data_IF_781553834670
#
_entry.id   IF_781553834670
#
_cell.length_a   1.000
_cell.length_b   1.000
_cell.length_c   1.000
_cell.angle_alpha   90.00
_cell.angle_beta   90.00
_cell.angle_gamma   90.00
#
_symmetry.space_group_name_H-M   'P 1'
#
loop_
_entity.id
_entity.type
_entity.pdbx_description
1 polymer ?
#
# COMPACT_ATOMS: atom_id res chain seq x y z
N UNK A 1 -9.85 6.40 -10.80
CA UNK A 1 -8.47 6.33 -11.49
C UNK A 1 -9.38 7.98 -12.73
N UNK A 2 -10.14 8.79 -12.40
CA UNK A 2 -10.56 9.59 -14.14
C UNK A 2 -9.25 10.50 -14.24
N UNK A 3 -8.57 11.14 -13.20
CA UNK A 3 -7.50 12.03 -13.31
C UNK A 3 -6.29 11.93 -13.68
N UNK A 4 -6.24 10.52 -14.22
CA UNK A 4 -4.75 10.04 -15.17
C UNK A 4 -5.26 9.38 -16.52
N UNK A 5 -4.57 10.35 -17.46
CA UNK A 5 -4.85 10.05 -18.49
C UNK A 5 -3.69 9.31 -19.57
N UNK A 6 -2.58 9.21 -18.97
CA UNK A 6 -1.21 8.53 -19.51
C UNK A 6 -1.27 7.39 -20.32
N UNK A 7 -2.34 6.07 -19.95
CA UNK A 7 -2.85 5.62 -21.15
C UNK A 7 -3.56 5.65 -21.86
N UNK A 8 -4.39 7.00 -22.25
CA UNK A 8 -5.01 7.27 -23.65
C UNK A 8 -4.17 7.84 -24.18
N UNK A 9 -3.34 8.79 -24.04
CA UNK A 9 -2.12 9.39 -24.52
C UNK A 9 -1.31 8.30 -25.08
N UNK A 10 -0.90 7.53 -24.32
CA UNK A 10 -0.16 5.95 -24.61
C UNK A 10 1.47 6.85 -24.89
N UNK A 11 2.17 7.84 -24.62
CA UNK A 11 3.97 7.95 -24.74
C UNK A 11 4.45 7.80 -23.27
N UNK A 12 6.15 7.64 -23.91
CA UNK A 12 6.79 8.00 -23.12
C UNK A 12 7.09 8.18 -21.44
N UNK A 13 6.34 9.88 -21.99
CA UNK A 13 6.74 11.31 -21.28
C UNK A 13 4.95 11.32 -20.57
N UNK A 14 4.05 10.27 -20.42
CA UNK A 14 2.92 10.71 -20.26
C UNK A 14 2.19 9.19 -19.41
N UNK A 15 2.71 7.85 -19.80
CA UNK A 15 2.43 6.86 -19.16
C UNK A 15 2.82 6.74 -17.59
N UNK A 16 2.51 6.35 -16.59
CA UNK A 16 2.57 6.74 -15.32
C UNK A 16 3.09 7.70 -14.60
N UNK A 17 2.49 9.00 -15.47
CA UNK A 17 2.66 10.45 -14.85
C UNK A 17 1.20 10.83 -14.82
N UNK A 18 1.40 11.80 -13.43
CA UNK A 18 0.29 12.72 -13.59
C UNK A 18 0.25 13.84 -13.95
N UNK A 19 -1.37 14.51 -14.09
CA UNK A 19 -0.64 15.77 -14.24
C UNK A 19 -0.70 16.85 -13.51
N UNK A 20 0.04 17.80 -14.06
CA UNK A 20 0.90 19.17 -12.79
C UNK A 20 -0.10 19.33 -12.00
N UNK A 21 -0.17 19.88 -11.03
CA UNK A 21 1.40 20.03 -10.02
C UNK A 21 1.86 19.25 -9.57
N UNK A 22 0.97 17.89 -9.52
CA UNK A 22 1.88 17.03 -9.21
C UNK A 22 3.20 16.13 -9.22
N UNK A 23 4.03 15.48 -8.45
CA UNK A 23 5.47 15.30 -8.78
C UNK A 23 5.31 13.73 -9.35
N UNK A 24 6.17 13.15 -9.14
CA UNK A 24 6.82 11.81 -10.01
C UNK A 24 6.52 10.63 -8.70
N UNK A 25 6.87 10.94 -7.59
CA UNK A 25 6.60 10.07 -6.78
C UNK A 25 5.41 9.71 -6.46
N UNK A 26 4.82 10.77 -6.18
CA UNK A 26 3.20 10.57 -5.90
C UNK A 26 2.23 9.57 -7.13
N UNK A 27 2.90 9.85 -7.93
CA UNK A 27 2.50 8.66 -9.19
C UNK A 27 3.17 7.36 -8.75
N UNK A 28 3.54 7.29 -8.79
CA UNK A 28 4.25 5.93 -7.76
C UNK A 28 3.82 5.37 -6.55
N UNK A 29 3.10 5.93 -6.03
CA UNK A 29 2.43 6.05 -4.63
C UNK A 29 0.85 5.91 -5.04
N UNK A 30 0.31 6.54 -5.85
CA UNK A 30 -0.93 6.20 -6.55
C UNK A 30 -0.50 4.61 -7.29
N UNK A 31 -0.03 3.93 -7.97
CA UNK A 31 0.37 2.66 -8.33
C UNK A 31 0.40 2.07 -7.23
N UNK A 32 1.29 1.83 -6.23
CA UNK A 32 0.44 1.59 -5.19
C UNK A 32 -1.09 1.36 -4.87
N UNK A 33 -1.68 2.24 -4.68
CA UNK A 33 -3.15 2.16 -3.84
C UNK A 33 -3.74 1.49 -5.10
N UNK A 34 -3.09 1.50 -6.25
CA UNK A 34 -4.06 0.39 -7.34
C UNK A 34 -3.53 -1.09 -7.18
N UNK A 35 -2.50 -1.73 -6.73
CA UNK A 35 -1.98 -2.67 -5.85
C UNK A 35 -3.00 -3.16 -5.07
N UNK A 36 -3.24 -2.32 -4.36
CA UNK A 36 -3.91 -2.13 -2.60
C UNK A 36 -5.41 -2.51 -3.36
N UNK A 37 -5.72 -1.65 -4.13
CA UNK A 37 -7.55 -2.17 -4.18
C UNK A 37 -7.62 -3.29 -4.94
N UNK A 38 -6.77 -3.87 -6.18
CA UNK A 38 -7.00 -4.91 -6.50
C UNK A 38 -7.32 -6.07 -5.11
N UNK A 39 -6.05 -6.01 -4.43
CA UNK A 39 -5.78 -7.49 -3.42
C UNK A 39 -6.96 -7.13 -2.39
N UNK A 40 -7.65 -5.67 -2.04
CA UNK A 40 -8.59 -5.81 -0.97
C UNK A 40 -9.93 -6.56 -1.94
N UNK A 41 -10.22 -5.95 -2.96
CA UNK A 41 -11.72 -5.60 -3.93
C UNK A 41 -11.47 -7.22 -4.61
N UNK A 42 -10.79 -7.75 -5.66
CA UNK A 42 -10.28 -8.88 -6.63
C UNK A 42 -10.79 -8.12 -7.64
N UNK A 43 -11.17 -6.65 -7.91
CA UNK A 43 -11.33 -6.40 -9.11
C UNK A 43 -9.95 -5.87 -10.11
N UNK A 44 -9.45 -6.68 -11.16
CA UNK A 44 -8.61 -6.82 -11.84
C UNK A 44 -9.02 -5.13 -13.14
N UNK A 45 -10.21 -4.42 -13.24
CA UNK A 45 -9.86 -3.80 -14.65
C UNK A 45 -8.74 -2.76 -14.51
N UNK A 46 -8.30 -2.49 -13.12
CA UNK A 46 -6.83 -1.45 -13.33
C UNK A 46 -5.66 -2.14 -13.54
N UNK A 47 -5.39 -3.70 -13.46
CA UNK A 47 -4.33 -4.46 -12.98
C UNK A 47 -3.38 -3.70 -14.88
N UNK A 48 -3.99 -4.13 -16.00
CA UNK A 48 -3.42 -3.29 -16.87
C UNK A 48 -2.83 -2.70 -17.27
N UNK A 49 -3.48 -1.43 -16.42
CA UNK A 49 -2.86 0.47 -16.75
C UNK A 49 -1.70 0.54 -15.32
N UNK A 50 -1.46 -0.48 -14.55
CA UNK A 50 -0.95 -0.65 -13.14
C UNK A 50 0.69 -1.57 -13.37
N UNK A 51 0.02 -2.37 -14.54
CA UNK A 51 1.56 -3.19 -14.73
C UNK A 51 2.22 -2.28 -16.45
N UNK A 52 1.43 -1.76 -16.39
CA UNK A 52 2.35 -1.33 -17.96
C UNK A 52 2.75 0.79 -17.02
N UNK A 53 2.39 1.05 -16.35
CA UNK A 53 2.84 2.08 -15.30
C UNK A 53 4.06 2.46 -14.64
N UNK A 54 4.06 0.74 -14.07
CA UNK A 54 4.99 0.32 -13.26
C UNK A 54 6.29 -0.15 -13.86
N UNK A 55 6.04 -0.80 -15.17
CA UNK A 55 7.10 -0.77 -15.60
C UNK A 55 7.68 -0.14 -16.67
N UNK A 56 6.96 1.22 -16.85
CA UNK A 56 7.52 2.52 -17.71
C UNK A 56 8.37 3.24 -17.16
N UNK A 57 8.31 3.22 -15.58
CA UNK A 57 9.46 4.15 -15.13
C UNK A 57 10.69 3.50 -14.52
N UNK A 58 11.10 2.46 -14.78
CA UNK A 58 12.08 1.45 -13.84
C UNK A 58 13.27 1.93 -14.16
N UNK A 59 13.80 2.80 -15.23
CA UNK A 59 15.01 2.84 -15.40
C UNK A 59 15.93 2.24 -16.44
N UNK A 60 17.16 2.66 -16.69
CA UNK A 60 17.85 1.96 -17.69
C UNK A 60 18.32 0.93 -17.24
N UNK A 61 18.74 1.17 -15.83
CA UNK A 61 19.46 -0.07 -14.79
C UNK A 61 17.94 -0.62 -13.47
N UNK A 62 16.93 -0.96 -13.91
CA UNK A 62 16.04 -1.61 -13.49
C UNK A 62 15.87 -1.16 -11.68
N UNK A 63 15.87 -0.21 -11.51
CA UNK A 63 16.06 0.63 -10.15
C UNK A 63 15.11 1.84 -9.51
N UNK A 64 14.46 2.09 -10.57
CA UNK A 64 13.54 3.30 -10.38
C UNK A 64 14.61 4.77 -10.40
N UNK A 65 15.89 5.04 -10.87
CA UNK A 65 16.87 5.64 -11.55
C UNK A 65 16.34 6.53 -12.52
N UNK A 66 15.36 7.56 -13.48
CA UNK A 66 14.73 7.87 -14.15
C UNK A 66 15.23 9.23 -14.94
N UNK A 67 16.15 9.18 -15.97
CA UNK A 67 16.64 10.31 -16.72
C UNK A 67 16.72 11.28 -17.06
N UNK A 68 14.96 11.32 -16.89
CA UNK A 68 14.16 12.43 -17.05
C UNK A 68 13.74 13.27 -15.95
N UNK A 69 14.11 12.83 -14.36
CA UNK A 69 13.44 12.90 -13.47
C UNK A 69 14.58 13.30 -12.35
N UNK A 70 15.97 13.36 -12.70
CA UNK A 70 16.80 13.31 -11.99
C UNK A 70 16.89 14.80 -11.18
N UNK A 71 16.56 15.84 -11.73
CA UNK A 71 16.39 16.92 -10.96
C UNK A 71 15.70 17.42 -9.66
N UNK A 72 14.48 16.27 -9.56
CA UNK A 72 13.14 16.41 -8.63
C UNK A 72 13.19 14.72 -8.03
N UNK A 73 14.67 14.05 -8.04
CA UNK A 73 14.61 12.72 -7.93
C UNK A 73 15.46 12.59 -6.59
N UNK A 74 14.37 12.03 -4.93
CA UNK A 74 15.09 12.12 -3.94
C UNK A 74 14.91 10.74 -3.83
N UNK A 75 15.70 9.91 -2.61
CA UNK A 75 15.68 8.57 -2.26
C UNK A 75 14.39 8.24 -1.57
N UNK A 76 13.46 9.19 -1.50
CA UNK A 76 12.41 8.84 -1.15
C UNK A 76 11.07 9.35 -2.15
N UNK A 77 11.88 10.00 -3.08
CA UNK A 77 10.78 10.27 -4.51
C UNK A 77 10.90 8.30 -5.03
N UNK A 78 12.43 7.81 -5.35
CA UNK A 78 12.28 6.77 -6.21
C UNK A 78 11.86 5.56 -4.58
N UNK A 79 12.13 5.62 -3.63
CA UNK A 79 11.22 4.64 -2.59
C UNK A 79 10.05 4.72 -2.56
N UNK A 80 8.64 5.55 -3.01
CA UNK A 80 7.79 5.44 -3.25
C UNK A 80 6.57 4.34 -3.73
N UNK A 81 7.61 4.61 -5.09
CA UNK A 81 7.78 3.18 -6.27
C UNK A 81 8.45 1.93 -5.90
N UNK A 82 9.19 1.88 -4.88
CA UNK A 82 9.98 1.01 -4.44
C UNK A 82 8.99 0.42 -2.86
N UNK A 83 7.86 1.32 -2.84
CA UNK A 83 6.72 0.60 -2.12
C UNK A 83 6.00 0.21 -2.83
N UNK A 84 5.12 0.60 -3.60
CA UNK A 84 4.53 -0.05 -4.38
C UNK A 84 5.24 -1.36 -5.49
N UNK A 85 6.35 -1.65 -5.67
CA UNK A 85 7.04 -3.13 -6.26
C UNK A 85 6.94 -4.08 -5.39
N UNK A 86 7.24 -3.67 -3.86
CA UNK A 86 7.00 -4.70 -2.73
C UNK A 86 6.17 -4.64 -2.04
N UNK A 87 4.95 -4.16 -2.76
CA UNK A 87 3.80 -4.25 -2.14
C UNK A 87 3.08 -5.24 -3.27
N UNK A 88 3.63 -5.19 -4.46
CA UNK A 88 3.18 -6.09 -5.43
C UNK A 88 3.50 -7.52 -5.50
N UNK A 89 4.94 -7.91 -5.17
CA UNK A 89 5.83 -9.01 -4.47
C UNK A 89 4.86 -9.82 -3.25
N UNK A 90 4.77 -8.40 -2.77
CA UNK A 90 3.47 -9.16 -1.46
C UNK A 90 2.24 -9.49 -1.57
N UNK A 91 1.84 -8.90 -2.51
CA UNK A 91 0.24 -9.29 -2.69
C UNK A 91 0.17 -10.12 -3.50
N UNK A 92 1.13 -10.96 -4.67
CA UNK A 92 0.87 -11.91 -5.59
C UNK A 92 0.38 -10.71 -6.41
N UNK A 93 0.48 -10.03 -7.05
CA UNK A 93 0.60 -9.23 -8.01
C UNK A 93 0.82 -9.95 -9.19
N UNK A 94 -0.12 -9.46 -10.77
CA UNK A 94 1.02 -10.26 -11.81
C UNK A 94 1.51 -9.88 -12.18
N UNK A 95 2.66 -10.46 -12.29
CA UNK A 95 4.12 -10.40 -12.74
C UNK A 95 3.92 -9.46 -14.36
N UNK A 96 5.09 -8.82 -14.05
CA UNK A 96 5.89 -7.77 -15.74
C UNK A 96 5.22 -8.66 -16.77
N UNK A 97 5.76 -9.98 -16.90
CA UNK A 97 5.87 -10.71 -17.32
C UNK A 97 4.21 -11.57 -17.85
N UNK A 98 3.40 -11.15 -17.68
CA UNK A 98 1.68 -11.35 -17.93
C UNK A 98 1.17 -10.56 -19.24
N UNK A 99 1.83 -8.87 -18.78
CA UNK A 99 1.35 -7.89 -19.41
C UNK A 99 2.55 -8.00 -20.89
N UNK A 100 3.74 -8.24 -20.49
CA UNK A 100 4.96 -8.19 -22.43
C UNK A 100 5.65 -9.56 -21.68
N UNK A 101 5.68 -10.68 -22.01
CA UNK A 101 6.69 -11.67 -22.25
C UNK A 101 7.96 -11.18 -22.47
N UNK A 102 8.48 -9.72 -22.91
CA UNK A 102 9.59 -9.46 -23.45
C UNK A 102 10.59 -8.86 -22.38
N UNK A 103 9.53 -8.79 -20.65
CA UNK A 103 9.88 -8.15 -19.60
C UNK A 103 11.18 -8.85 -19.10
N UNK A 104 12.28 -9.04 -18.42
CA UNK A 104 13.51 -9.72 -17.68
C UNK A 104 12.86 -9.51 -16.41
N UNK A 105 12.35 -8.60 -15.87
CA UNK A 105 12.41 -8.65 -14.42
C UNK A 105 11.16 -8.82 -13.71
N UNK A 106 10.93 -9.44 -12.53
CA UNK A 106 9.87 -9.19 -10.99
C UNK A 106 9.83 -7.63 -10.41
N UNK A 107 8.36 -7.62 -9.67
CA UNK A 107 8.24 -6.83 -9.17
C UNK A 107 9.36 -6.72 -7.91
N UNK A 108 9.78 -7.89 -7.50
CA UNK A 108 11.01 -8.39 -6.07
C UNK A 108 12.66 -7.39 -6.61
N UNK A 109 12.51 -7.58 -7.78
CA UNK A 109 14.25 -7.71 -8.51
C UNK A 109 14.00 -6.20 -8.94
N UNK A 110 12.71 -5.14 -9.38
CA UNK A 110 12.76 -3.56 -8.95
C UNK A 110 12.91 -3.44 -7.67
N UNK A 111 12.61 -4.23 -6.28
CA UNK A 111 12.52 -3.13 -5.46
C UNK A 111 14.03 -3.67 -5.07
N UNK A 112 14.92 -4.49 -5.02
CA UNK A 112 16.27 -5.16 -4.95
C UNK A 112 17.00 -4.15 -5.42
N UNK A 113 16.91 -4.30 -6.55
CA UNK A 113 17.70 -2.99 -7.70
C UNK A 113 18.03 -1.81 -6.90
N UNK A 114 16.72 -1.44 -7.07
CA UNK A 114 16.56 0.14 -5.92
C UNK A 114 16.91 0.15 -4.59
N UNK A 115 16.68 -0.61 -3.72
CA UNK A 115 17.58 -0.54 -1.95
C UNK A 115 18.61 -1.01 -2.22
N UNK A 116 19.20 -1.91 -3.18
CA UNK A 116 20.49 -1.62 -3.38
C UNK A 116 21.50 0.06 -3.96
N UNK A 117 20.78 1.02 -5.03
CA UNK A 117 21.20 1.91 -5.12
C UNK A 117 21.09 2.97 -3.69
N UNK A 118 20.37 2.44 -2.75
CA UNK A 118 20.51 2.93 -1.53
C UNK A 118 21.67 2.73 -0.70
N UNK A 119 21.44 1.43 -0.52
CA UNK A 119 22.53 1.09 -0.14
C UNK A 119 24.14 1.35 -0.46
N UNK A 120 24.21 1.83 -1.54
CA UNK A 120 25.47 2.41 -2.01
C UNK A 120 25.31 4.64 -1.82
N UNK A 121 24.32 4.99 -1.36
CA UNK A 121 24.58 6.39 -1.10
C UNK A 121 24.04 6.52 0.65
N UNK A 122 24.55 5.51 1.39
CA UNK A 122 24.36 5.36 2.55
C UNK A 122 25.57 6.04 3.03
N UNK A 123 25.77 7.74 3.54
CA UNK A 123 26.38 8.63 3.60
C UNK A 123 26.80 8.84 4.88
N UNK A 124 28.22 8.33 5.58
CA UNK A 124 28.94 9.21 6.68
C UNK A 124 29.19 9.48 6.87
N UNK A 125 29.89 10.73 6.05
CA UNK A 125 30.57 11.88 6.08
C UNK A 125 30.16 13.09 7.23
N UNK A 126 28.97 13.02 7.50
CA UNK A 126 27.95 14.03 8.48
C UNK A 126 27.16 12.78 9.07
N UNK A 127 26.68 13.13 10.39
CA UNK A 127 25.17 12.42 11.40
C UNK A 127 25.47 11.11 11.18
N UNK A 128 26.75 10.40 11.26
CA UNK A 128 27.24 9.40 11.66
C UNK A 128 26.33 7.93 10.62
N UNK A 129 25.58 8.99 9.88
CA UNK A 129 25.06 7.56 8.92
C UNK A 129 23.81 8.44 8.55
N UNK A 130 22.66 7.83 7.81
CA UNK A 130 22.03 7.93 6.98
C UNK A 130 21.59 8.30 5.52
N UNK A 131 20.76 8.06 4.96
CA UNK A 131 20.78 8.76 3.37
C UNK A 131 20.83 10.49 3.78
N UNK A 132 20.54 11.07 2.50
CA UNK A 132 20.07 12.03 1.79
C UNK A 132 18.93 12.38 1.89
N UNK A 133 18.43 13.76 1.47
CA UNK A 133 17.33 13.71 0.90
C UNK A 133 17.35 13.36 -0.43
N UNK A 134 17.95 14.19 -1.14
CA UNK A 134 18.21 14.32 -2.74
C UNK A 134 19.46 12.98 -2.79
N UNK A 135 19.23 12.64 -3.63
CA UNK A 135 20.20 11.97 -4.66
C UNK A 135 21.30 12.62 -5.39
N UNK A 136 21.29 13.47 -5.92
CA UNK A 136 21.81 14.45 -6.98
C UNK A 136 22.41 15.23 -5.88
N UNK A 137 24.07 15.59 -6.19
CA UNK A 137 24.40 16.76 -5.66
C UNK A 137 24.71 18.06 -5.79
N UNK A 138 23.67 17.98 -7.42
CA UNK A 138 23.08 19.54 -7.84
C UNK A 138 21.58 19.27 -7.60
N UNK A 139 20.72 18.75 -6.66
CA UNK A 139 19.73 19.56 -6.25
C UNK A 139 19.39 19.95 -5.01
N UNK A 140 18.71 20.98 -4.77
CA UNK A 140 18.11 21.55 -3.40
C UNK A 140 17.50 20.49 -2.16
N UNK A 141 18.34 20.34 -1.13
CA UNK A 141 18.09 19.74 0.06
C UNK A 141 19.18 18.35 -0.09
N UNK A 142 19.96 18.54 -0.94
CA UNK A 142 21.57 17.90 -0.86
C UNK A 142 22.04 17.27 0.74
N UNK A 143 21.79 18.38 1.40
CA UNK A 143 22.85 18.55 2.20
C UNK A 143 21.94 18.41 3.74
N UNK A 144 20.53 18.03 3.45
CA UNK A 144 19.09 17.78 4.55
C UNK A 144 19.24 16.25 4.54
N UNK A 145 19.38 15.69 5.64
CA UNK A 145 18.84 14.20 5.84
C UNK A 145 17.43 13.91 6.10
N UNK A 146 16.15 13.54 5.77
CA UNK A 146 15.04 13.59 6.14
C UNK A 146 14.62 12.26 6.66
N UNK A 147 13.41 12.18 7.19
CA UNK A 147 12.81 10.81 7.60
C UNK A 147 12.11 10.22 7.08
N UNK A 148 11.72 10.80 5.85
CA UNK A 148 10.48 10.08 4.77
C UNK A 148 12.18 9.01 4.03
N UNK A 149 13.21 9.53 3.53
CA UNK A 149 14.20 8.69 2.82
C UNK A 149 14.60 7.78 3.52
N UNK A 150 15.18 7.95 4.88
CA UNK A 150 16.09 7.23 5.86
C UNK A 150 14.47 5.84 6.25
N UNK A 151 13.28 6.74 6.47
CA UNK A 151 12.03 5.84 7.15
C UNK A 151 12.18 4.78 5.88
N UNK A 152 11.74 5.09 4.78
CA UNK A 152 11.30 4.61 3.78
C UNK A 152 12.53 3.06 3.08
N UNK A 153 13.55 3.70 3.43
CA UNK A 153 14.57 2.66 3.39
C UNK A 153 14.73 1.53 4.49
N UNK A 154 14.68 2.16 5.64
CA UNK A 154 14.41 1.11 6.94
C UNK A 154 13.04 0.31 6.71
N UNK A 155 11.77 0.95 6.38
CA UNK A 155 10.52 0.10 6.03
C UNK A 155 11.12 -1.33 4.65
N UNK A 156 11.41 -0.61 3.46
CA UNK A 156 11.97 -1.74 2.47
C UNK A 156 13.11 -2.29 2.94
N UNK A 157 13.87 -2.15 3.78
CA UNK A 157 14.86 -2.86 4.04
C UNK A 157 14.06 -4.34 5.42
N UNK A 158 12.99 -3.63 6.01
CA UNK A 158 12.21 -4.41 7.48
C UNK A 158 11.23 -5.82 5.74
N UNK A 159 10.84 -5.48 5.28
CA UNK A 159 9.56 -5.65 4.34
C UNK A 159 10.27 -6.88 3.32
N UNK A 160 11.61 -6.65 3.01
CA UNK A 160 12.78 -7.19 2.02
C UNK A 160 13.34 -8.43 2.95
N UNK A 161 13.59 -8.07 4.52
CA UNK A 161 14.00 -9.50 5.61
C UNK A 161 13.02 -10.06 5.85
N UNK A 162 11.67 -9.39 6.00
CA UNK A 162 10.28 -10.67 5.99
C UNK A 162 10.22 -11.70 4.75
N UNK A 163 10.29 -10.79 3.68
CA UNK A 163 9.86 -11.59 2.31
C UNK A 163 10.87 -12.71 2.38
N UNK A 164 12.11 -12.14 2.14
CA UNK A 164 13.41 -13.38 1.64
C UNK A 164 13.87 -14.06 2.60
N UNK A 165 13.59 -13.52 4.01
CA UNK A 165 14.33 -14.04 5.09
C UNK A 165 15.80 -13.70 5.14
N UNK A 166 16.63 -13.05 3.94
CA UNK A 166 17.82 -12.47 3.96
C UNK A 166 18.27 -11.56 5.15
N UNK A 167 19.37 -12.09 5.99
CA UNK A 167 20.11 -11.08 7.02
C UNK A 167 20.50 -9.51 6.79
N UNK A 168 20.81 -9.54 5.56
CA UNK A 168 21.33 -8.25 4.70
C UNK A 168 20.79 -7.25 5.09
N UNK A 169 19.73 -7.49 4.83
CA UNK A 169 17.95 -6.23 4.98
C UNK A 169 17.83 -6.33 6.37
N UNK A 170 17.76 -7.35 6.91
CA UNK A 170 17.48 -7.36 8.58
C UNK A 170 18.46 -6.17 9.36
N UNK A 171 20.05 -6.23 8.98
CA UNK A 171 21.45 -5.41 9.35
C UNK A 171 20.90 -3.89 8.89
N UNK A 172 20.41 -3.69 7.94
CA UNK A 172 19.78 -2.39 7.40
C UNK A 172 18.73 -1.92 8.06
N UNK A 173 17.77 -2.36 8.29
CA UNK A 173 17.00 -2.37 8.78
C UNK A 173 16.89 -1.67 10.18
N UNK A 174 17.98 -2.81 10.82
CA UNK A 174 18.18 -2.18 12.48
C UNK A 174 19.30 -0.77 12.35
N UNK A 175 19.99 -0.94 11.64
CA UNK A 175 21.12 0.21 11.31
C UNK A 175 20.65 1.79 11.08
N UNK A 176 19.28 1.15 10.47
CA UNK A 176 18.93 2.64 10.19
C UNK A 176 18.01 3.08 11.03
N UNK A 177 17.28 2.22 11.60
CA UNK A 177 16.29 2.61 12.77
C UNK A 177 17.10 2.54 13.96
N UNK A 178 17.87 2.40 14.23
CA UNK A 178 18.94 2.90 15.20
C UNK A 178 19.88 4.14 15.10
N UNK A 179 20.23 4.34 13.71
CA UNK A 179 20.37 6.03 12.98
C UNK A 179 19.09 6.65 13.43
N UNK A 180 18.28 6.58 13.25
CA UNK A 180 17.37 7.65 13.01
C UNK A 180 17.05 7.78 14.59
N UNK A 181 17.06 6.87 15.85
CA UNK A 181 16.40 6.91 16.90
C UNK A 181 17.87 7.94 17.57
N UNK A 182 18.93 7.41 17.71
CA UNK A 182 20.63 8.15 18.06
C UNK A 182 20.71 9.19 17.64
N UNK A 183 20.00 9.89 16.59
CA UNK A 183 19.95 11.29 15.86
C UNK A 183 19.14 11.95 16.74
N UNK A 184 18.30 11.06 17.13
CA UNK A 184 16.97 12.17 17.77
C UNK A 184 16.01 12.63 16.59
N UNK A 185 16.04 12.08 15.47
CA UNK A 185 15.21 12.46 14.26
C UNK A 185 13.65 11.33 14.57
N UNK A 186 13.65 9.99 15.34
CA UNK A 186 13.21 9.39 15.79
C UNK A 186 13.46 9.99 17.63
N UNK A 187 12.30 10.74 17.61
CA UNK A 187 12.21 11.31 19.56
C UNK A 187 12.33 10.31 20.48
N UNK A 188 12.41 9.95 21.90
CA UNK A 188 12.47 8.97 22.60
C UNK A 188 10.61 9.08 23.17
N UNK A 189 10.03 9.96 22.40
CA UNK A 189 8.39 10.00 22.21
C UNK A 189 7.78 9.74 21.28
N UNK A 190 8.55 9.06 20.57
CA UNK A 190 8.56 7.91 18.87
C UNK A 190 7.81 9.10 18.11
N UNK A 191 7.91 9.99 18.66
CA UNK A 191 7.69 11.61 17.30
C UNK A 191 8.34 11.38 16.12
N UNK A 192 8.15 11.32 14.81
CA UNK A 192 9.45 11.16 13.53
C UNK A 192 8.95 12.68 13.77
N UNK A 193 10.47 13.55 13.50
CA UNK A 193 10.84 14.72 13.33
C UNK A 193 11.07 14.89 11.47
N UNK A 194 10.61 15.96 11.03
CA UNK A 194 11.14 15.69 9.40
C UNK A 194 12.50 15.70 8.67
N UNK A 195 13.73 16.71 9.55
CA UNK A 195 15.06 16.05 9.15
C UNK A 195 15.90 17.14 10.00
N UNK A 196 16.66 17.26 9.30
CA UNK A 196 18.32 18.33 10.16
C UNK A 196 19.17 18.30 8.91
N UNK A 197 19.96 19.31 8.59
CA UNK A 197 20.94 19.96 7.89
C UNK A 197 22.52 19.20 8.20
N UNK A 198 23.18 18.71 7.26
CA UNK A 198 24.35 17.91 8.04
C UNK A 198 25.75 18.74 8.01
N UNK A 199 25.43 20.30 7.84
CA UNK A 199 26.08 21.19 7.73
C UNK A 199 26.28 21.81 8.97
N UNK A 200 25.17 21.19 9.88
CA UNK A 200 25.02 21.10 11.32
C UNK A 200 25.20 20.27 11.81
N UNK A 201 25.76 19.41 11.53
CA UNK A 201 26.02 17.60 11.81
C UNK A 201 24.74 16.82 12.42
N UNK A 202 23.90 17.40 12.01
CA UNK A 202 22.15 16.99 12.14
C UNK A 202 21.94 17.30 13.83
N UNK A 203 22.25 18.46 14.04
CA UNK A 203 22.01 18.93 15.75
C UNK A 203 20.79 19.63 15.98
N UNK A 204 20.23 20.38 14.83
CA UNK A 204 19.54 21.30 14.53
C UNK A 204 17.96 20.52 13.68
N UNK A 205 17.12 20.29 13.90
CA UNK A 205 15.82 19.53 13.37
C UNK A 205 14.84 20.31 12.71
N UNK A 206 14.50 20.17 11.82
CA UNK A 206 12.82 20.55 11.99
C UNK A 206 12.12 19.99 12.59
N UNK A 207 11.35 20.59 13.26
CA UNK A 207 10.52 19.57 14.55
C UNK A 207 8.99 19.60 14.01
N UNK A 208 8.60 19.97 12.76
CA UNK A 208 7.74 19.22 12.24
C UNK A 208 7.16 17.79 11.97
N UNK A 209 6.21 17.28 11.83
CA UNK A 209 6.02 15.83 12.09
C UNK A 209 4.98 15.63 11.12
N UNK A 210 5.23 15.04 10.46
CA UNK A 210 4.35 14.62 8.86
C UNK A 210 3.60 12.84 9.28
N UNK A 211 2.39 12.88 8.69
CA UNK A 211 1.87 11.40 9.17
C UNK A 211 2.13 10.71 8.21
N UNK A 212 2.67 10.42 6.99
CA UNK A 212 3.33 9.58 6.00
C UNK A 212 4.83 9.09 6.25
N UNK A 213 5.59 9.97 7.25
CA UNK A 213 7.31 9.70 7.93
C UNK A 213 6.52 8.76 8.87
N UNK A 214 5.25 9.24 9.62
CA UNK A 214 4.71 8.45 11.46
C UNK A 214 4.58 7.05 10.90
N UNK A 215 3.61 6.85 9.92
CA UNK A 215 3.19 5.55 9.28
C UNK A 215 4.35 4.83 9.17
N UNK A 216 5.10 5.50 7.71
CA UNK A 216 6.71 4.86 7.56
C UNK A 216 7.23 3.72 8.60
N UNK A 217 7.33 4.55 9.46
CA UNK A 217 8.27 3.96 10.81
C UNK A 217 7.36 3.00 11.65
N UNK A 218 6.29 3.38 11.81
CA UNK A 218 5.15 2.22 12.18
C UNK A 218 5.36 0.89 11.70
N UNK A 219 4.91 0.69 10.51
CA UNK A 219 4.34 -0.20 9.60
C UNK A 219 6.03 -1.00 9.19
N UNK A 220 7.16 -0.31 8.91
CA UNK A 220 8.64 -0.78 9.49
C UNK A 220 8.91 -1.48 10.97
N UNK A 221 8.38 -0.72 11.63
CA UNK A 221 8.58 -1.54 12.79
C UNK A 221 7.46 -2.82 13.05
N UNK A 222 6.58 -2.65 12.77
CA UNK A 222 5.37 -3.43 12.82
C UNK A 222 5.74 -5.26 11.60
N UNK A 223 6.49 -4.73 11.01
CA UNK A 223 6.89 -6.00 9.79
C UNK A 223 8.23 -6.86 10.59
N UNK A 224 9.41 -6.04 11.47
CA UNK A 224 9.87 -6.33 12.10
C UNK A 224 9.68 -7.10 13.36
N UNK A 225 8.37 -6.95 14.37
CA UNK A 225 7.72 -7.70 15.20
C UNK A 225 7.50 -8.99 14.67
N UNK A 226 6.67 -8.90 13.51
CA UNK A 226 6.01 -10.20 12.48
C UNK A 226 7.25 -10.96 13.01
N UNK A 227 8.73 -10.52 11.53
CA UNK A 227 9.77 -11.07 11.23
C UNK A 227 10.31 -11.66 12.66
N UNK A 228 10.10 -10.91 14.06
CA UNK A 228 11.00 -11.28 15.03
C UNK A 228 9.88 -12.28 15.73
N UNK A 229 9.03 -13.14 15.23
CA UNK A 229 7.85 -13.75 16.06
C UNK A 229 7.47 -13.12 17.58
N UNK A 230 6.83 -11.71 16.76
CA UNK A 230 6.68 -11.16 18.23
C UNK A 230 7.72 -10.45 19.11
N UNK A 231 9.46 -9.91 19.26
CA UNK A 231 9.85 -9.78 19.77
C UNK A 231 9.47 -8.54 20.76
N UNK A 232 9.74 -8.39 22.21
CA UNK A 232 9.46 -7.39 22.81
C UNK A 232 9.91 -5.74 22.32
N UNK A 233 11.08 -5.85 22.19
CA UNK A 233 11.64 -4.99 21.54
C UNK A 233 10.49 -3.98 20.48
N UNK A 234 10.60 -5.08 19.45
CA UNK A 234 9.71 -4.61 18.02
C UNK A 234 7.98 -4.69 18.63
N UNK A 235 7.35 -5.17 19.72
CA UNK A 235 6.35 -4.83 20.07
C UNK A 235 6.44 -3.27 21.10
N UNK A 236 7.51 -3.18 21.30
CA UNK A 236 7.58 -1.81 22.09
C UNK A 236 7.32 -0.73 21.07
N UNK A 237 8.44 -0.87 20.10
CA UNK A 237 8.55 0.08 18.55
C UNK A 237 7.40 0.18 18.39
N UNK A 238 6.51 -1.08 17.91
CA UNK A 238 5.48 -0.61 16.82
C UNK A 238 4.25 0.01 17.98
N UNK A 239 3.95 -0.30 19.30
CA UNK A 239 3.28 0.19 20.19
C UNK A 239 3.32 1.38 20.49
N UNK A 240 4.45 2.11 20.75
CA UNK A 240 4.79 3.68 20.64
C UNK A 240 4.52 4.17 19.63
N UNK A 241 5.21 4.08 18.28
CA UNK A 241 4.64 4.85 17.16
C UNK A 241 2.99 4.83 16.97
N UNK A 242 2.09 3.68 17.49
CA UNK A 242 1.15 3.46 17.12
C UNK A 242 0.24 5.14 18.29
N UNK A 243 0.61 4.35 19.21
CA UNK A 243 0.15 5.60 20.52
C UNK A 243 0.72 7.31 19.74
N UNK A 244 1.89 7.16 19.16
CA UNK A 244 2.08 8.51 18.81
C UNK A 244 1.57 8.84 17.47
N UNK A 245 1.07 8.22 16.98
CA UNK A 245 0.41 8.50 15.09
C UNK A 245 -1.04 9.32 16.00
N UNK A 246 -1.63 9.32 17.42
CA UNK A 246 -2.56 10.03 17.92
C UNK A 246 -2.45 11.66 17.45
N UNK A 247 -1.22 12.11 17.33
CA UNK A 247 -0.92 13.47 17.03
C UNK A 247 -1.33 13.49 15.41
N UNK A 248 -2.32 13.08 14.66
CA UNK A 248 -2.78 12.69 13.53
C UNK A 248 -4.40 12.75 13.17
N UNK A 249 -5.06 13.29 14.64
CA UNK A 249 -6.59 12.41 14.67
C UNK A 249 -6.97 13.65 15.84
N UNK A 250 -8.28 13.82 15.79
CA UNK A 250 -9.02 14.71 16.49
C UNK A 250 -8.60 16.29 16.78
N UNK A 251 -8.62 16.56 15.54
CA UNK A 251 -7.98 18.05 15.20
C UNK A 251 -8.91 19.13 16.12
N UNK A 252 -10.54 18.72 16.34
CA UNK A 252 -11.18 19.55 17.52
C UNK A 252 -11.88 18.39 18.05
N UNK A 253 -12.47 18.86 19.54
CA UNK A 253 -12.87 18.19 20.51
C UNK A 253 -14.58 17.67 20.24
N UNK A 254 -15.09 18.15 18.82
CA UNK A 254 -15.98 17.49 18.27
C UNK A 254 -16.03 16.79 16.92
N UNK A 255 -14.57 16.57 16.73
CA UNK A 255 -14.22 15.99 15.66
C UNK A 255 -13.14 14.72 15.72
N UNK A 256 -14.23 13.92 16.94
CA UNK A 256 -12.94 13.05 17.46
C UNK A 256 -12.99 11.38 16.78
N UNK A 257 -11.80 10.67 16.39
CA UNK A 257 -11.32 10.01 16.02
C UNK A 257 -11.00 10.15 14.07
N UNK A 258 -10.99 11.22 13.87
CA UNK A 258 -10.76 11.79 12.17
C UNK A 258 -9.21 11.99 12.35
N UNK A 259 -9.08 11.93 10.86
CA UNK A 259 -7.49 12.08 10.42
C UNK A 259 -7.28 13.19 9.99
N UNK A 260 -6.00 13.95 10.20
CA UNK A 260 -5.52 15.21 9.76
C UNK A 260 -4.51 15.43 9.56
N UNK A 261 -4.03 16.46 8.43
CA UNK A 261 -2.50 16.68 8.92
C UNK A 261 -2.07 18.32 9.49
N UNK A 262 -1.71 17.57 10.99
CA UNK A 262 -1.68 18.63 12.33
C UNK A 262 -0.49 20.11 12.06
N UNK A 263 0.21 20.19 11.33
CA UNK A 263 1.12 20.49 10.45
C UNK A 263 0.91 22.03 9.57
N UNK A 264 -0.22 21.66 9.05
CA UNK A 264 -1.23 22.35 7.95
C UNK A 264 -2.77 22.25 7.65
N UNK A 265 -3.54 21.10 7.71
CA UNK A 265 -4.77 21.19 7.83
C UNK A 265 -5.90 22.18 8.13
N UNK A 266 -5.42 22.66 9.59
CA UNK A 266 -6.15 23.50 10.31
C UNK A 266 -6.20 24.85 9.80
N UNK A 267 -5.21 25.14 9.19
CA UNK A 267 -4.49 26.72 8.91
C UNK A 267 -4.61 27.04 6.96
N UNK A 268 -4.93 26.00 6.14
CA UNK A 268 -5.39 25.75 4.91
C UNK A 268 -4.17 26.01 4.08
N UNK A 269 -3.27 25.51 4.52
CA UNK A 269 -1.44 25.74 4.22
C UNK A 269 -0.67 24.41 3.32
N UNK A 270 -1.55 22.95 3.66
CA UNK A 270 -0.95 22.07 2.54
C UNK A 270 -0.34 22.24 1.20
N UNK A 271 0.61 22.31 0.81
CA UNK A 271 0.58 21.86 -0.64
C UNK A 271 0.32 20.66 -1.13
N UNK A 272 0.96 20.31 -2.17
CA UNK A 272 0.41 19.15 -3.36
C UNK A 272 0.27 17.77 -2.99
N UNK A 273 2.32 18.22 -2.15
CA UNK A 273 2.25 16.92 -1.74
C UNK A 273 2.16 16.22 -0.42
N UNK A 274 1.47 17.03 0.87
CA UNK A 274 0.51 17.34 2.00
C UNK A 274 -0.76 16.59 2.06
N UNK A 275 -1.25 16.98 0.68
CA UNK A 275 -2.64 16.69 0.89
C UNK A 275 -2.89 15.20 -0.13
N UNK A 276 -1.65 14.39 0.12
CA UNK A 276 -1.87 13.04 -0.01
C UNK A 276 -1.23 12.24 0.96
N UNK A 277 -0.63 12.71 2.25
CA UNK A 277 0.15 12.25 3.47
C UNK A 277 -0.89 11.19 4.27
N UNK A 278 -1.96 11.76 4.47
CA UNK A 278 -3.06 11.14 5.51
C UNK A 278 -3.65 9.40 4.81
N UNK A 279 -3.58 9.86 3.53
CA UNK A 279 -3.79 8.36 2.52
C UNK A 279 -2.28 7.42 2.51
N UNK A 280 -1.59 7.82 3.30
CA UNK A 280 -0.13 6.52 3.23
C UNK A 280 -0.15 6.58 4.71
N UNK A 281 -0.25 7.26 5.66
CA UNK A 281 -0.51 6.89 7.26
C UNK A 281 -1.74 5.98 7.23
N UNK A 282 -3.03 5.98 6.53
CA UNK A 282 -3.90 5.09 6.30
C UNK A 282 -3.44 3.94 6.02
N UNK A 283 -2.77 3.60 4.48
CA UNK A 283 -2.16 2.56 4.09
C UNK A 283 -1.41 2.14 4.67
N UNK A 284 -0.37 2.36 5.69
CA UNK A 284 0.55 2.17 6.81
C UNK A 284 -0.06 1.74 8.04
N UNK A 285 -0.89 2.18 8.53
CA UNK A 285 -1.46 1.55 9.75
C UNK A 285 -2.62 0.57 9.47
N UNK A 286 -2.96 0.80 8.10
CA UNK A 286 -3.84 -0.99 7.62
C UNK A 286 -3.31 -2.21 7.52
N UNK A 287 -2.06 -1.87 6.83
CA UNK A 287 -0.86 -3.15 6.64
C UNK A 287 -0.32 -3.25 8.01
N UNK A 288 -0.36 -2.41 9.02
CA UNK A 288 0.46 -2.97 10.89
C UNK A 288 -0.98 -3.79 11.06
N UNK A 289 -2.28 -3.98 11.00
CA UNK A 289 -2.94 -4.68 11.54
C UNK A 289 -2.85 -6.07 11.25
N UNK A 290 -2.51 -6.67 10.01
CA UNK A 290 -1.96 -7.55 9.52
C UNK A 290 -0.65 -8.08 10.32
N UNK A 291 0.90 -7.16 10.26
CA UNK A 291 1.63 -7.55 10.68
C UNK A 291 1.99 -7.97 12.46
N UNK A 292 1.29 -6.89 12.71
CA UNK A 292 1.05 -6.93 14.14
C UNK A 292 -0.46 -6.84 14.75
N UNK A 293 -1.19 -7.86 14.91
CA UNK A 293 -2.46 -8.18 15.51
C UNK A 293 -2.79 -7.09 16.64
N UNK A 294 -2.28 -7.63 17.50
CA UNK A 294 -2.58 -6.45 18.95
C UNK A 294 -2.82 -4.55 18.51
N UNK A 295 -2.20 -4.08 17.35
CA UNK A 295 -2.44 -3.02 16.74
C UNK A 295 -4.06 -2.78 16.26
N UNK A 296 -4.87 -3.92 15.82
CA UNK A 296 -6.11 -4.05 14.79
C UNK A 296 -7.25 -3.17 15.75
N UNK A 297 -7.07 -3.29 17.08
CA UNK A 297 -8.69 -2.28 17.73
C UNK A 297 -8.53 -1.34 17.59
N UNK A 298 -7.18 -0.50 18.24
CA UNK A 298 -7.11 0.74 17.92
C UNK A 298 -7.09 1.04 16.88
N UNK A 299 -6.56 0.63 15.69
CA UNK A 299 -5.96 1.09 14.04
C UNK A 299 -7.37 1.03 13.61
N UNK A 300 -8.44 -0.35 13.95
CA UNK A 300 -10.06 0.00 13.00
C UNK A 300 -10.52 1.17 13.97
N UNK A 301 -10.70 1.83 14.93
CA UNK A 301 -11.24 2.55 15.51
C UNK A 301 -11.19 3.56 14.83
N UNK A 302 -10.39 4.01 14.75
CA UNK A 302 -9.61 5.78 14.27
C UNK A 302 -9.79 5.68 12.58
N UNK A 303 -9.44 4.19 11.85
CA UNK A 303 -9.39 4.57 10.76
C UNK A 303 -11.48 4.35 10.65
N UNK A 304 -11.76 3.45 11.06
CA UNK A 304 -13.30 3.60 10.70
C UNK A 304 -14.34 5.01 11.15
N UNK A 305 -13.96 5.84 11.94
CA UNK A 305 -14.64 6.79 11.66
C UNK A 305 -13.58 8.00 10.98
N UNK A 306 -12.29 7.72 10.65
CA UNK A 306 -11.99 8.60 9.22
C UNK A 306 -12.43 7.88 8.11
N UNK A 307 -12.59 7.10 7.74
CA UNK A 307 -13.60 6.74 6.60
C UNK A 307 -14.80 6.99 6.53
N UNK A 308 -15.61 7.19 7.29
CA UNK A 308 -16.77 7.58 7.64
C UNK A 308 -16.81 9.05 8.08
N UNK A 309 -15.90 9.94 7.90
CA UNK A 309 -15.62 11.19 7.42
C UNK A 309 -15.19 11.66 6.14
N UNK A 310 -14.17 11.05 5.81
CA UNK A 310 -13.85 11.08 4.27
C UNK A 310 -14.59 10.84 2.93
N UNK A 311 -16.18 9.81 3.45
CA UNK A 311 -16.89 9.27 2.35
C UNK A 311 -18.21 10.59 2.49
N UNK A 312 -17.91 11.82 3.45
CA UNK A 312 -19.04 13.24 3.59
C UNK A 312 -18.66 14.06 2.68
N UNK A 313 -16.99 14.00 2.84
CA UNK A 313 -16.22 14.84 2.06
C UNK A 313 -16.78 14.64 0.02
N UNK A 314 -16.65 13.01 -0.11
CA UNK A 314 -16.84 12.97 -1.43
C UNK A 314 -17.82 13.15 -1.85
N UNK A 315 -18.72 14.55 -2.47
CA UNK A 315 -19.84 14.83 -3.03
C UNK A 315 -19.76 15.23 -3.87
N UNK A 316 -18.95 16.14 -4.67
CA UNK A 316 -18.80 17.06 -5.84
C UNK A 316 -18.22 16.59 -6.91
N UNK A 317 -18.34 17.46 -7.70
CA UNK A 317 -18.17 16.84 -9.42
C UNK A 317 -18.83 16.57 -10.41
N UNK A 318 -18.72 16.62 -11.44
CA UNK A 318 -19.96 16.19 -12.54
C UNK A 318 -20.09 14.56 -12.38
N UNK A 319 -19.67 13.61 -11.36
CA UNK A 319 -20.01 11.93 -10.77
C UNK A 319 -20.16 11.85 -9.70
N UNK A 320 -20.08 13.10 -8.80
CA UNK A 320 -20.95 12.90 -7.45
C UNK A 320 -19.62 12.92 -6.34
N UNK A 321 -18.49 12.30 -6.88
CA UNK A 321 -17.64 11.31 -6.32
C UNK A 321 -16.52 12.32 -5.82
N UNK A 322 -16.43 13.67 -6.04
CA UNK A 322 -14.79 14.20 -5.34
C UNK A 322 -14.50 14.68 -4.07
N UNK A 323 -13.93 13.85 -3.88
CA UNK A 323 -13.57 13.88 -2.32
C UNK A 323 -13.08 15.48 -1.58
N UNK A 324 -12.97 15.92 -0.66
CA UNK A 324 -11.92 16.89 0.12
C UNK A 324 -11.41 16.44 1.05
N UNK A 325 -10.38 17.64 1.10
CA UNK A 325 -9.06 17.54 2.31
C UNK A 325 -9.40 17.09 3.47
N UNK A 326 -10.49 18.33 4.21
CA UNK A 326 -10.87 18.31 5.77
C UNK A 326 -12.04 17.32 5.74
N UNK A 327 -11.75 16.66 6.69
CA UNK A 327 -12.92 14.99 6.40
C UNK A 327 -13.90 15.75 7.59
N UNK A 328 -13.09 16.21 8.96
CA UNK A 328 -13.61 16.92 10.16
C UNK A 328 -14.65 17.53 9.87
N UNK A 329 -14.65 18.66 8.40
CA UNK A 329 -16.15 19.69 8.07
C UNK A 329 -17.53 18.89 8.18
N UNK A 330 -17.60 17.67 7.81
CA UNK A 330 -18.54 16.91 7.76
C UNK A 330 -19.00 17.02 5.79
N UNK A 331 -18.32 17.44 5.44
CA UNK A 331 -19.39 18.04 3.77
C UNK A 331 -18.31 18.23 2.90
N UNK A 332 -17.86 18.29 1.91
CA UNK A 332 -17.04 19.03 0.50
C UNK A 332 -16.80 20.19 1.05
N UNK A 333 -15.23 19.92 0.95
CA UNK A 333 -14.52 21.61 1.52
C UNK A 333 -14.08 22.61 0.54
N UNK A 334 -14.14 22.05 -0.39
CA UNK A 334 -14.32 23.29 -2.16
C UNK A 334 -12.47 22.75 -2.55
N UNK A 335 -11.80 21.66 -2.05
CA UNK A 335 -10.51 21.12 -3.09
C UNK A 335 -10.81 20.33 -2.76
N UNK A 336 -10.50 19.72 -3.96
CA UNK A 336 -10.74 18.62 -4.56
C UNK A 336 -9.19 18.05 -5.46
N UNK A 337 -8.71 17.27 -5.60
CA UNK A 337 -7.40 16.64 -5.99
C UNK A 337 -7.24 15.25 -5.82
N UNK A 338 -6.05 15.09 -6.47
CA UNK A 338 -5.68 13.61 -6.58
C UNK A 338 -5.28 13.36 -5.26
N UNK A 339 -4.02 13.75 -4.47
CA UNK A 339 -3.93 13.12 -3.19
C UNK A 339 -5.42 13.32 -2.12
N UNK A 340 -6.15 13.90 -2.02
CA UNK A 340 -7.56 13.66 -1.68
C UNK A 340 -7.77 12.98 -2.04
N UNK A 341 -8.23 12.76 -3.31
CA UNK A 341 -8.98 11.16 -4.11
C UNK A 341 -8.35 9.69 -3.53
N UNK A 342 -6.75 10.14 -3.90
CA UNK A 342 -6.44 8.73 -3.27
C UNK A 342 -6.26 8.07 -1.42
N UNK A 343 -6.47 10.28 -0.72
CA UNK A 343 -6.33 9.95 0.62
C UNK A 343 -7.64 9.09 1.24
N UNK A 344 -8.66 9.49 0.18
CA UNK A 344 -10.11 8.92 0.32
C UNK A 344 -10.30 7.63 0.09
N UNK A 345 -9.39 7.27 -0.80
CA UNK A 345 -9.44 5.46 -1.46
C UNK A 345 -8.96 5.31 -0.32
N UNK A 346 -8.17 5.12 0.16
CA UNK A 346 -6.88 4.72 1.20
C UNK A 346 -7.17 4.23 2.70
N UNK A 347 -8.30 4.85 2.96
CA UNK A 347 -8.81 4.94 4.21
C UNK A 347 -10.24 4.66 4.03
N UNK A 348 -10.52 4.32 3.08
CA UNK A 348 -11.67 3.32 2.93
C UNK A 348 -11.27 1.59 2.27
N UNK A 349 -10.55 1.41 1.36
CA UNK A 349 -10.02 0.49 0.69
C UNK A 349 -9.04 -0.87 1.72
N UNK A 350 -9.10 -0.14 2.74
CA UNK A 350 -8.20 -0.50 4.07
C UNK A 350 -9.34 -1.21 4.79
N UNK A 351 -10.36 -0.70 4.73
CA UNK A 351 -11.04 -1.61 5.84
C UNK A 351 -11.68 -2.92 5.55
N UNK A 352 -10.96 -3.40 3.75
CA UNK A 352 -11.32 -4.87 3.77
C UNK A 352 -9.66 -5.71 3.65
N UNK A 353 -9.12 -4.65 4.34
CA UNK A 353 -7.37 -5.44 4.84
C UNK A 353 -7.15 -6.42 5.81
N UNK A 354 -9.04 -6.56 6.90
CA UNK A 354 -9.07 -7.18 7.56
C UNK A 354 -9.48 -8.40 7.68
N UNK A 355 -9.58 -8.81 6.50
CA UNK A 355 -10.32 -10.17 5.54
C UNK A 355 -9.52 -10.85 4.25
N UNK A 356 -8.30 -9.31 4.26
CA UNK A 356 -8.01 -10.06 2.72
C UNK A 356 -6.64 -10.87 3.57
N UNK A 357 -5.53 -11.62 2.41
CA UNK A 357 -4.58 -12.45 2.35
C UNK A 357 -3.61 -11.51 3.48
N UNK A 358 -2.65 -11.65 4.24
CA UNK A 358 -1.86 -11.26 4.43
C UNK A 358 -0.31 -11.12 3.43
N UNK A 359 0.45 -10.13 3.56
CA UNK A 359 1.70 -10.19 3.06
C UNK A 359 2.34 -11.56 2.86
N UNK A 360 2.80 -11.73 1.85
CA UNK A 360 3.49 -13.44 1.57
C UNK A 360 4.64 -13.54 1.73
N UNK A 361 5.71 -14.94 2.06
CA UNK A 361 6.45 -14.70 1.47
C UNK A 361 7.24 -14.92 0.42
N UNK A 362 8.61 -14.89 -0.04
CA UNK A 362 9.46 -14.74 -1.20
C UNK A 362 8.46 -17.03 -1.45
N UNK A 363 8.58 -17.73 -0.48
CA UNK A 363 7.80 -19.06 -0.75
C UNK A 363 6.93 -19.82 -1.27
N UNK A 364 5.87 -18.58 -1.17
CA UNK A 364 4.27 -18.72 -1.23
C UNK A 364 4.06 -18.22 -2.50
N UNK A 365 4.66 -17.13 -3.08
CA UNK A 365 4.47 -17.01 -4.33
C UNK A 365 4.57 -17.64 -5.53
N UNK A 366 3.47 -17.74 -6.06
CA UNK A 366 3.70 -18.49 -7.41
C UNK A 366 3.58 -17.67 -8.56
N UNK A 367 5.26 -17.73 -8.94
CA UNK A 367 5.32 -17.19 -10.49
C UNK A 367 5.12 -17.89 -11.28
N UNK A 368 3.84 -17.36 -11.87
CA UNK A 368 2.85 -18.49 -13.43
C UNK A 368 4.26 -18.08 -14.86
N UNK A 369 5.42 -18.43 -14.92
CA UNK A 369 5.78 -17.96 -16.09
C UNK A 369 5.28 -19.31 -17.16
N UNK A 370 4.77 -18.19 -17.87
CA UNK A 370 4.07 -19.08 -19.59
C UNK A 370 5.26 -19.69 -20.18
N UNK A 371 5.68 -21.00 -19.98
CA UNK A 371 6.24 -22.07 -20.30
C UNK A 371 5.91 -22.09 -21.90
N UNK A 372 6.40 -21.66 -23.14
CA UNK A 372 6.08 -22.82 -24.22
C UNK A 372 5.11 -23.75 -24.49
N UNK A 373 3.95 -23.76 -24.69
CA UNK A 373 3.59 -24.91 -25.18
C UNK A 373 3.98 -25.84 -25.99
N UNK A 374 4.80 -26.71 -25.85
CA UNK A 374 5.53 -26.97 -26.81
C UNK A 374 5.36 -28.80 -27.01
N UNK A 375 4.07 -28.99 -27.49
CA UNK A 375 3.71 -30.58 -28.18
C UNK A 375 2.52 -30.50 -28.50
N UNK A 376 1.57 -31.06 -29.30
CA UNK A 376 1.97 -31.97 -30.77
C UNK A 376 1.35 -32.20 -31.83
N UNK A 377 1.12 -31.91 -32.88
CA UNK A 377 0.77 -32.19 -34.15
C UNK A 377 0.48 -33.68 -33.96
N UNK A 378 -0.28 -34.77 -33.32
CA UNK A 378 -0.39 -36.06 -33.47
C UNK A 378 -1.23 -36.05 -34.82
N UNK A 379 -0.49 -36.70 -35.88
CA UNK A 379 -0.86 -37.33 -37.28
C UNK A 379 -2.04 -38.53 -36.57
N UNK A 380 -3.22 -38.61 -36.83
CA UNK A 380 -4.03 -39.82 -36.98
C UNK A 380 -3.81 -40.42 -38.46
N UNK A 381 -3.49 -41.82 -38.28
CA UNK A 381 -3.46 -43.21 -39.18
C UNK A 381 -4.42 -44.04 -39.07
N UNK A 382 -5.42 -44.42 -39.93
CA UNK A 382 -6.35 -44.68 -40.10
C UNK A 382 -6.34 -46.17 -39.81
N UNK A 383 -7.25 -46.95 -39.47
CA UNK A 383 -7.88 -48.27 -39.88
C UNK A 383 -7.35 -49.46 -39.63
N UNK A 384 -7.70 -50.71 -39.44
CA UNK A 384 -9.08 -50.84 -39.27
C UNK A 384 -8.99 -52.29 -38.31
N UNK A 385 -9.95 -52.33 -37.53
CA UNK A 385 -10.66 -54.17 -37.07
C UNK A 385 -11.77 -54.12 -36.50
N UNK A 386 -12.70 -55.10 -36.69
CA UNK A 386 -14.30 -55.68 -36.60
C UNK A 386 -14.87 -56.04 -34.99
N UNK A 387 -15.75 -56.09 -34.94
CA UNK A 387 -17.10 -56.99 -34.14
C UNK A 387 -16.70 -57.06 -32.15
N UNK A 388 -17.82 -57.38 -31.90
CA UNK A 388 -19.63 -57.44 -32.00
C UNK A 388 -20.27 -57.83 -30.42
N UNK A 389 -21.61 -57.25 -30.72
CA UNK A 389 -22.14 -57.69 -29.40
C UNK A 389 -22.26 -57.12 -27.92
N UNK A 390 -23.67 -57.10 -27.61
CA UNK A 390 -24.00 -56.61 -26.17
C UNK A 390 -24.46 -55.90 -25.35
N UNK A 391 -26.00 -55.49 -26.33
CA UNK A 391 -27.43 -54.86 -25.84
C UNK A 391 -27.27 -55.17 -24.08
N UNK A 392 -28.34 -53.72 -23.75
CA UNK A 392 -29.10 -53.63 -22.22
C UNK A 392 -29.08 -52.36 -21.84
N UNK A 393 -29.97 -51.41 -21.62
CA UNK A 393 -31.08 -51.12 -21.99
C UNK A 393 -31.78 -51.10 -20.49
N UNK A 394 -32.53 -49.94 -20.16
CA UNK A 394 -33.04 -49.54 -19.54
C UNK A 394 -33.35 -49.58 -17.71
N UNK A 395 -33.61 -49.04 -16.64
CA UNK A 395 -34.69 -47.85 -16.94
C UNK A 395 -34.58 -47.18 -15.39
N UNK A 396 -35.25 -46.27 -14.87
CA UNK A 396 -36.63 -45.32 -14.29
C UNK A 396 -36.06 -45.12 -12.72
N UNK A 397 -36.43 -43.67 -12.32
CA UNK A 397 -36.41 -42.85 -11.03
C UNK A 397 -38.12 -43.53 -10.92
N UNK A 398 -39.01 -43.56 -9.98
CA UNK A 398 -38.66 -42.60 -8.75
C UNK A 398 -40.03 -42.21 -7.61
N UNK A 399 -39.93 -41.57 -6.85
CA UNK A 399 -40.55 -41.28 -5.76
C UNK A 399 -41.09 -41.98 -4.31
N UNK A 400 -41.32 -41.70 -3.40
CA UNK A 400 -41.81 -40.39 -2.12
C UNK A 400 -42.29 -40.32 -1.17
N UNK A 401 -42.19 -39.18 0.05
CA UNK A 401 -42.88 -39.45 1.12
C UNK A 401 -42.71 -40.75 2.06
N UNK A 402 -43.15 -40.98 3.41
CA UNK A 402 -43.85 -39.66 4.50
C UNK A 402 -43.49 -40.58 5.99
N UNK A 403 -44.01 -39.71 7.24
CA UNK A 403 -44.96 -38.81 7.71
C UNK A 403 -44.02 -38.49 9.35
N UNK A 404 -44.92 -37.98 9.94
CA UNK A 404 -45.31 -38.04 11.39
C UNK A 404 -43.86 -37.11 12.31
N UNK A 405 -44.09 -36.53 13.45
CA UNK A 405 -44.81 -36.06 14.22
C UNK A 405 -44.51 -36.24 15.51
N UNK A 406 -44.32 -35.45 16.79
CA UNK A 406 -45.06 -34.25 17.26
C UNK A 406 -44.56 -33.18 18.08
N UNK A 407 -44.81 -32.32 18.40
CA UNK A 407 -45.10 -31.19 19.57
C UNK A 407 -44.40 -30.24 20.03
N UNK A 408 -45.35 -29.14 21.04
CA UNK A 408 -44.56 -28.49 22.13
C UNK A 408 -43.41 -27.67 21.79
N UNK A 409 -44.07 -26.19 21.40
CA UNK A 409 -44.03 -24.90 21.89
C UNK A 409 -42.98 -24.24 23.43
N UNK A 410 -41.97 -23.15 23.16
CA UNK A 410 -42.08 -22.11 23.68
C UNK A 410 -40.64 -20.90 23.16
N UNK A 411 -40.97 -19.78 22.85
CA UNK A 411 -40.92 -18.65 22.08
C UNK A 411 -39.57 -17.57 22.87
N UNK A 412 -38.94 -17.15 22.38
CA UNK A 412 -38.45 -15.83 22.34
C UNK A 412 -37.69 -15.86 20.74
N UNK A 413 -37.47 -14.53 20.30
CA UNK A 413 -36.78 -13.85 19.24
C UNK A 413 -35.61 -13.63 19.71
N UNK A 414 -34.53 -13.99 18.74
CA UNK A 414 -33.29 -14.27 18.72
C UNK A 414 -32.66 -13.80 17.21
N UNK A 415 -32.64 -12.69 17.23
CA UNK A 415 -31.70 -12.98 15.06
C UNK A 415 -30.40 -13.61 15.31
N UNK A 416 -29.74 -14.31 14.61
CA UNK A 416 -28.51 -15.43 15.08
C UNK A 416 -27.46 -14.34 14.11
N UNK A 417 -26.10 -14.24 14.85
CA UNK A 417 -24.87 -13.43 14.77
C UNK A 417 -24.14 -13.62 13.49
N UNK A 418 -24.52 -14.13 12.11
CA UNK A 418 -24.18 -14.28 11.01
C UNK A 418 -24.97 -13.30 10.00
N UNK A 419 -26.12 -12.60 10.15
CA UNK A 419 -26.73 -11.40 9.52
C UNK A 419 -26.28 -10.19 9.14
N UNK A 420 -25.27 -10.25 10.21
CA UNK A 420 -24.82 -8.38 10.66
C UNK A 420 -23.37 -8.21 9.41
N UNK A 421 -22.53 -9.64 9.39
CA UNK A 421 -21.26 -9.50 8.49
C UNK A 421 -21.82 -9.63 7.03
N UNK A 422 -22.86 -10.13 6.67
CA UNK A 422 -22.97 -10.22 5.03
C UNK A 422 -23.48 -8.81 4.59
N UNK A 423 -24.26 -8.07 5.68
CA UNK A 423 -24.82 -7.01 5.57
C UNK A 423 -23.80 -5.44 5.16
N UNK A 424 -22.13 -5.47 6.62
CA UNK A 424 -21.60 -5.11 6.41
C UNK A 424 -20.64 -5.33 5.30
N UNK A 425 -20.48 -6.36 4.74
CA UNK A 425 -19.67 -6.47 3.71
C UNK A 425 -20.39 -6.51 2.62
N UNK A 426 -21.55 -6.35 2.21
CA UNK A 426 -22.65 -5.65 1.03
C UNK A 426 -22.52 -4.16 0.76
N UNK A 427 -22.57 -3.36 2.16
CA UNK A 427 -21.93 -1.93 2.29
C UNK A 427 -20.79 -1.84 1.74
N UNK A 428 -19.86 -2.24 2.31
CA UNK A 428 -18.22 -1.42 2.08
C UNK A 428 -17.97 -1.75 0.60
N UNK A 429 -18.45 -3.05 -0.35
CA UNK A 429 -18.73 -3.34 -2.01
C UNK A 429 -19.66 -2.16 -2.63
N UNK A 430 -20.79 -1.81 -2.22
CA UNK A 430 -21.58 -0.86 -2.76
C UNK A 430 -20.80 0.52 -2.26
N UNK A 431 -20.18 1.06 -1.62
CA UNK A 431 -19.35 2.09 -1.10
C UNK A 431 -18.27 2.46 -2.10
N UNK A 432 -17.64 1.38 -2.39
CA UNK A 432 -16.35 1.20 -3.00
C UNK A 432 -16.46 1.13 -4.67
N UNK A 433 -18.29 0.57 -4.90
CA UNK A 433 -18.31 1.10 -6.36
C UNK A 433 -19.13 2.73 -7.00
N UNK A 434 -19.32 3.32 -5.49
CA UNK A 434 -19.45 4.40 -5.99
C UNK A 434 -18.13 5.57 -5.85
N UNK A 435 -17.23 4.91 -5.50
CA UNK A 435 -15.78 5.68 -6.29
C UNK A 435 -15.00 5.43 -7.52
N UNK A 436 -16.36 4.49 -8.28
CA UNK A 436 -15.29 4.08 -9.73
C UNK A 436 -16.35 4.62 -10.96
N UNK A 437 -17.85 4.88 -10.37
CA UNK A 437 -18.28 5.27 -11.77
C UNK A 437 -18.30 6.71 -12.29
#
# INVERSE_FOLDING_TARGET
MSYYTGNITNTPSTIAVLPAPIYWWEAGALWGSMIDYFHYTGDDSYNNVTIQALTSQVGPQFDYMMPNHVKDEGNDDQAFWGFATMSAAEKGFPEPSTYNTSIPYTWLQLTENLWNTQVRRWDTSACGGGLRWQIFAFNNGYTYKNSVSNGAFFQLSARLARFTGNQTYLHWAEKTYDWSTNIGLVTSGYKVLDGADMGKNCSDFNGITWSYSHGIYLYGSAVLYNYTNGSSTWYTRTNSFLNAAGAFFSPYSNSTDIMFENACEEIETCDNDQLSFKGYLSRFMWATTQMAAFTKPAITSVLSSSALAAVKTCTSGDDGAACGQRWYTGGFDGHPGIGQQMSALEVVQGLLAAASVPPLHNSEVQIVVNQPTSRSIIRETENPTNSLVGTGSSSARPEQTSKDESNTASGRYGTPWWMESVLATTLTAALINCFLS
#
